data_IF_384906929952
#
_entry.id   IF_384906929952
#
_cell.length_a   1.000
_cell.length_b   1.000
_cell.length_c   1.000
_cell.angle_alpha   90.00
_cell.angle_beta   90.00
_cell.angle_gamma   90.00
#
_symmetry.space_group_name_H-M   'P 1'
#
loop_
_entity.id
_entity.type
_entity.pdbx_description
1 polymer ?
#
# COMPACT_ATOMS: atom_id res chain seq x y z
N UNK A 1 6.24 -11.55 -2.43
CA UNK A 1 4.97 -12.33 -1.93
C UNK A 1 3.74 -12.69 -2.26
N UNK A 2 2.80 -11.53 -2.58
CA UNK A 2 1.56 -11.58 -3.24
C UNK A 2 1.66 -12.36 -4.37
N UNK A 3 2.09 -12.01 -5.43
CA UNK A 3 2.23 -12.31 -6.84
C UNK A 3 3.36 -14.08 -6.71
N UNK A 4 3.70 -14.57 -6.02
CA UNK A 4 4.02 -16.03 -5.70
C UNK A 4 2.96 -16.61 -5.32
N UNK A 5 2.29 -16.23 -3.88
CA UNK A 5 1.12 -16.80 -3.78
C UNK A 5 -0.21 -17.02 -4.35
N UNK A 6 -0.06 -16.16 -5.40
CA UNK A 6 -1.13 -16.35 -6.56
C UNK A 6 -1.04 -17.05 -7.89
N UNK A 7 0.63 -17.18 -7.93
CA UNK A 7 0.68 -17.80 -9.35
C UNK A 7 1.33 -16.91 -10.66
N UNK A 8 1.38 -15.28 -10.20
CA UNK A 8 1.63 -14.52 -11.08
C UNK A 8 3.04 -13.44 -11.55
N UNK A 9 3.43 -12.85 -12.22
CA UNK A 9 4.43 -13.00 -12.42
C UNK A 9 4.36 -10.99 -11.97
N UNK A 10 5.99 -10.74 -11.58
CA UNK A 10 5.57 -9.54 -10.42
C UNK A 10 6.77 -8.76 -11.35
N UNK A 11 6.22 -7.62 -11.83
CA UNK A 11 7.21 -6.35 -12.66
C UNK A 11 7.15 -5.28 -11.63
N UNK A 12 8.22 -4.38 -11.62
CA UNK A 12 8.18 -2.74 -11.62
C UNK A 12 7.08 -2.24 -12.29
N UNK A 13 7.02 -1.15 -12.42
CA UNK A 13 6.01 -0.23 -12.68
C UNK A 13 6.51 -0.10 -14.27
N UNK A 14 7.84 0.53 -14.02
CA UNK A 14 8.61 0.64 -15.49
C UNK A 14 8.93 -0.47 -16.20
N UNK A 15 8.91 -1.96 -15.72
CA UNK A 15 9.16 -3.03 -16.50
C UNK A 15 7.60 -3.33 -17.31
N UNK A 16 6.82 -3.36 -16.25
CA UNK A 16 5.67 -3.55 -16.77
C UNK A 16 4.65 -2.44 -18.38
N UNK A 17 5.25 -1.22 -18.40
CA UNK A 17 5.04 -0.49 -19.49
C UNK A 17 6.04 -1.45 -20.53
N UNK A 18 6.66 -1.98 -20.61
CA UNK A 18 7.83 -2.00 -21.45
C UNK A 18 7.03 -3.24 -21.89
N UNK A 19 6.55 -4.47 -21.12
CA UNK A 19 6.81 -6.04 -21.39
C UNK A 19 5.23 -6.28 -21.38
N UNK A 20 4.27 -5.57 -20.78
CA UNK A 20 3.08 -5.40 -21.26
C UNK A 20 2.24 -4.98 -22.03
N UNK A 21 0.99 -5.01 -22.52
CA UNK A 21 -0.15 -4.54 -23.74
C UNK A 21 -0.57 -3.29 -22.47
N UNK A 22 -0.90 -2.16 -23.31
CA UNK A 22 -1.79 -1.31 -22.61
C UNK A 22 -3.25 -1.78 -22.87
N UNK A 23 -3.89 -1.80 -21.05
CA UNK A 23 -5.27 -2.23 -20.92
C UNK A 23 -4.86 -3.40 -20.50
N UNK A 24 -3.90 -4.03 -20.18
CA UNK A 24 -3.65 -5.31 -19.60
C UNK A 24 -4.47 -5.28 -18.38
N UNK A 25 -5.00 -6.07 -17.57
CA UNK A 25 -5.31 -6.42 -16.52
C UNK A 25 -4.51 -6.56 -15.20
N UNK A 26 -4.41 -6.06 -14.45
CA UNK A 26 -3.22 -6.07 -13.23
C UNK A 26 -3.67 -5.88 -12.08
N UNK A 27 -3.01 -6.56 -10.93
CA UNK A 27 -2.99 -6.12 -9.59
C UNK A 27 -2.00 -5.29 -9.36
N UNK A 28 -2.36 -4.00 -8.63
CA UNK A 28 -1.08 -3.04 -8.21
C UNK A 28 -1.06 -2.83 -6.60
N UNK A 29 0.55 -3.46 -6.84
CA UNK A 29 0.53 -2.42 -5.64
C UNK A 29 1.66 -1.58 -4.91
N UNK A 30 1.11 -0.55 -3.75
CA UNK A 30 2.19 0.87 -4.11
C UNK A 30 2.04 1.34 -2.63
N UNK A 31 2.80 1.88 -1.91
CA UNK A 31 2.95 2.21 -1.10
C UNK A 31 2.14 3.49 -0.68
N UNK A 32 1.99 3.90 0.48
CA UNK A 32 0.99 5.01 0.62
C UNK A 32 2.01 6.04 1.62
N UNK A 33 1.40 7.67 1.10
CA UNK A 33 2.33 8.23 1.36
C UNK A 33 1.43 9.94 1.40
N UNK A 34 0.62 9.81 2.76
CA UNK A 34 -0.27 10.88 3.02
C UNK A 34 -1.59 10.11 2.18
N UNK A 35 -1.99 9.39 2.36
CA UNK A 35 -3.12 8.83 2.01
C UNK A 35 -2.99 8.07 0.24
N UNK A 36 -2.06 9.16 -0.24
CA UNK A 36 -2.02 9.01 -2.20
C UNK A 36 -0.99 7.42 -1.71
N UNK A 37 -1.30 6.99 -3.53
CA UNK A 37 -0.73 5.49 -2.99
C UNK A 37 0.16 6.07 -4.56
N UNK A 38 1.64 5.74 -4.46
CA UNK A 38 3.13 5.94 -5.35
C UNK A 38 2.72 5.27 -6.83
N UNK A 39 2.75 6.17 -7.44
CA UNK A 39 2.41 5.43 -9.10
C UNK A 39 1.10 5.07 -9.34
N UNK A 40 0.22 4.95 -8.48
CA UNK A 40 -0.87 4.33 -8.66
C UNK A 40 -1.57 5.19 -10.03
N UNK A 41 -1.59 6.67 -10.41
CA UNK A 41 -1.92 7.20 -11.45
C UNK A 41 -1.21 7.04 -12.61
N UNK A 42 -0.12 6.61 -12.73
CA UNK A 42 0.33 6.34 -14.09
C UNK A 42 -0.03 5.31 -14.30
N UNK A 43 0.19 4.10 -13.20
CA UNK A 43 -0.24 2.66 -13.64
C UNK A 43 -1.74 2.89 -14.18
N UNK A 44 -2.80 3.53 -13.70
CA UNK A 44 -3.61 3.60 -13.88
C UNK A 44 -4.24 4.25 -15.87
N UNK A 45 -3.29 4.75 -15.80
CA UNK A 45 -3.33 5.30 -17.28
C UNK A 45 -3.06 4.24 -18.34
N UNK A 46 -1.96 3.33 -17.90
CA UNK A 46 -1.51 2.22 -18.84
C UNK A 46 -2.49 1.14 -19.23
N UNK A 47 -3.14 0.73 -17.37
CA UNK A 47 -3.47 -0.56 -17.41
C UNK A 47 -4.62 -0.61 -16.66
N UNK A 48 -5.24 -2.25 -17.11
CA UNK A 48 -6.68 -2.12 -16.39
C UNK A 48 -6.21 -2.76 -14.81
N UNK A 49 -6.48 -1.77 -13.82
CA UNK A 49 -6.40 -2.00 -12.48
C UNK A 49 -7.50 -2.34 -12.01
N UNK A 50 -7.46 -3.75 -11.57
CA UNK A 50 -8.70 -4.56 -10.99
C UNK A 50 -8.61 -5.30 -9.57
N UNK A 51 -7.35 -4.97 -8.82
CA UNK A 51 -7.29 -4.52 -7.28
C UNK A 51 -5.97 -4.09 -6.92
N UNK A 52 -6.38 -3.49 -6.17
CA UNK A 52 -5.04 -2.43 -5.21
C UNK A 52 -4.89 -2.79 -3.67
N UNK A 53 -3.39 -3.22 -3.70
CA UNK A 53 -3.28 -3.21 -2.63
C UNK A 53 -1.88 -2.27 -2.38
N UNK A 54 -2.73 -1.85 -1.23
CA UNK A 54 -1.67 0.26 -0.65
C UNK A 54 -1.24 -0.70 0.62
N UNK A 55 -0.12 -0.39 0.67
CA UNK A 55 0.63 -0.40 1.73
C UNK A 55 1.58 0.63 2.44
N UNK A 56 1.19 0.51 3.78
CA UNK A 56 1.09 1.43 4.72
C UNK A 56 2.08 1.08 6.34
N UNK A 57 1.94 2.22 6.72
CA UNK A 57 2.05 1.76 8.54
C UNK A 57 0.73 1.57 9.38
N UNK A 58 -0.39 1.71 8.47
CA UNK A 58 -1.29 1.60 9.29
C UNK A 58 -1.50 0.03 9.86
N UNK A 59 -2.44 -0.39 10.60
CA UNK A 59 -2.78 -2.03 10.44
C UNK A 59 -4.04 -2.07 9.46
N UNK A 60 -3.54 -3.58 8.79
CA UNK A 60 -4.37 -4.10 7.77
C UNK A 60 -5.71 -3.89 7.72
N UNK A 61 -6.21 -3.13 6.46
CA UNK A 61 -7.78 -2.42 6.66
C UNK A 61 -8.27 -1.68 6.83
N UNK A 62 -7.15 -0.85 7.67
CA UNK A 62 -7.59 0.80 8.34
C UNK A 62 -7.46 1.67 6.98
N UNK A 63 -7.80 2.87 6.65
CA UNK A 63 -7.56 3.94 6.78
C UNK A 63 -8.45 3.92 4.70
N UNK A 64 -9.06 2.26 4.46
CA UNK A 64 -9.71 2.05 2.88
C UNK A 64 -10.01 2.89 2.38
N UNK A 65 -11.35 3.35 3.19
CA UNK A 65 -12.45 4.52 2.37
C UNK A 65 -11.48 6.05 1.79
N UNK A 66 -10.47 6.27 3.13
CA UNK A 66 -9.32 7.62 2.56
C UNK A 66 -8.75 7.23 1.59
N UNK A 67 -8.32 6.55 1.38
CA UNK A 67 -7.30 5.66 0.52
C UNK A 67 -7.73 5.92 -0.78
N UNK A 68 -8.74 5.07 -1.34
CA UNK A 68 -10.31 4.90 -2.30
C UNK A 68 -10.36 6.77 -2.65
N UNK A 69 -11.11 7.28 -1.70
CA UNK A 69 -10.99 8.68 -2.36
C UNK A 69 -10.14 9.01 -2.47
N UNK A 70 -8.80 10.05 -1.95
CA UNK A 70 -7.54 10.29 -2.05
C UNK A 70 -7.39 9.99 -3.65
N UNK A 71 -7.23 8.46 -4.21
CA UNK A 71 -6.78 8.24 -5.39
C UNK A 71 -7.97 8.30 -6.44
N UNK A 72 -9.02 8.48 -6.24
CA UNK A 72 -9.83 8.25 -6.93
C UNK A 72 -10.22 6.74 -7.60
N UNK A 73 -10.09 6.44 -6.77
CA UNK A 73 -10.44 4.60 -7.56
C UNK A 73 -11.36 3.97 -7.29
N UNK A 74 -11.78 3.47 -9.05
CA UNK A 74 -13.42 3.24 -8.84
C UNK A 74 -14.37 2.31 -7.77
N UNK A 75 -15.00 2.23 -7.96
CA UNK A 75 -15.83 1.49 -7.13
C UNK A 75 -16.03 -0.25 -7.82
N UNK A 76 -15.70 -0.09 -9.15
CA UNK A 76 -15.26 -1.32 -9.84
C UNK A 76 -14.02 -2.13 -9.19
N UNK A 77 -13.26 -0.88 -8.82
CA UNK A 77 -11.84 -1.62 -8.75
C UNK A 77 -11.77 -2.11 -7.29
N UNK A 78 -11.30 -3.43 -6.77
CA UNK A 78 -11.26 -3.92 -5.45
C UNK A 78 -9.89 -3.60 -4.73
N UNK A 79 -9.82 -2.93 -3.23
CA UNK A 79 -9.09 -2.46 -3.11
C UNK A 79 -8.58 -2.87 -1.53
N UNK A 80 -7.22 -3.17 -1.29
CA UNK A 80 -6.90 -3.81 0.12
C UNK A 80 -5.71 -2.68 0.92
N UNK A 81 -6.07 -2.18 2.12
CA UNK A 81 -4.60 -1.69 2.65
C UNK A 81 -4.10 -2.71 3.51
N UNK A 82 -2.62 -2.19 3.60
CA UNK A 82 -2.10 -3.40 4.30
C UNK A 82 -1.06 -3.31 5.18
N UNK A 83 -0.93 -3.51 5.97
CA UNK A 83 0.49 -2.96 6.90
C UNK A 83 1.80 -3.79 6.98
N UNK A 84 2.75 -2.62 6.50
CA UNK A 84 4.00 -3.38 5.93
C UNK A 84 4.93 -2.90 7.04
N UNK A 85 6.13 -1.81 6.09
CA UNK A 85 6.99 -1.66 7.23
C UNK A 85 7.92 -0.27 6.78
N UNK A 86 8.35 0.23 7.66
CA UNK A 86 9.09 1.62 7.64
C UNK A 86 10.57 1.68 7.96
N UNK A 87 11.14 2.78 7.11
CA UNK A 87 12.94 2.25 6.86
C UNK A 87 13.35 3.79 6.40
N UNK A 88 13.69 4.67 7.49
CA UNK A 88 14.15 6.04 7.00
C UNK A 88 15.43 6.34 6.06
N UNK A 89 16.31 4.71 6.24
CA UNK A 89 17.91 4.89 6.25
C UNK A 89 17.46 4.14 4.80
N UNK A 90 16.49 3.60 3.91
CA UNK A 90 16.30 3.29 2.97
C UNK A 90 15.79 4.84 2.12
N UNK A 91 15.30 5.31 2.60
CA UNK A 91 14.44 6.36 2.00
C UNK A 91 15.60 7.88 1.87
N UNK A 92 15.37 8.18 0.12
CA UNK A 92 16.48 9.33 -0.32
C UNK A 92 15.07 10.45 -0.83
N UNK A 93 16.63 11.07 -0.63
CA UNK A 93 15.71 12.81 -1.39
C UNK A 93 14.37 13.26 -0.76
N UNK A 94 13.32 13.91 -1.56
CA UNK A 94 12.32 14.52 -1.15
C UNK A 94 11.52 13.26 -0.34
N UNK A 95 11.18 11.86 -0.65
CA UNK A 95 10.32 11.16 0.21
C UNK A 95 11.03 10.95 1.82
N UNK A 96 12.72 11.15 1.76
CA UNK A 96 13.60 11.05 2.99
C UNK A 96 12.90 12.08 4.02
N UNK A 97 12.78 13.42 3.12
CA UNK A 97 12.37 15.25 3.75
C UNK A 97 11.31 14.94 4.13
N UNK A 98 9.86 14.26 2.95
CA UNK A 98 8.61 14.50 3.66
C UNK A 98 8.35 13.37 4.58
N UNK A 99 9.05 12.34 4.81
CA UNK A 99 8.95 11.24 5.88
C UNK A 99 9.39 11.81 6.85
N UNK A 100 10.46 12.39 7.23
CA UNK A 100 10.97 13.17 8.56
C UNK A 100 10.13 14.53 8.80
N UNK A 101 9.23 15.27 8.15
CA UNK A 101 8.51 16.00 8.36
C UNK A 101 7.06 15.65 8.87
N UNK A 102 6.87 14.48 8.47
CA UNK A 102 5.30 13.52 9.03
C UNK A 102 6.00 12.69 9.83
N UNK A 103 7.34 12.27 10.82
CA UNK A 103 7.09 11.80 11.71
C UNK A 103 7.07 12.85 12.88
N UNK A 104 7.89 13.94 12.19
CA UNK A 104 8.25 14.73 13.25
C UNK A 104 6.47 15.70 13.92
N UNK A 105 5.85 15.56 12.77
CA UNK A 105 4.51 16.36 13.12
C UNK A 105 3.02 15.20 13.88
N UNK A 106 3.15 13.99 12.74
CA UNK A 106 2.30 13.21 12.87
C UNK A 106 2.74 12.23 14.35
N UNK A 107 3.82 11.58 14.37
CA UNK A 107 4.50 11.36 15.21
C UNK A 107 4.31 11.34 16.79
N UNK A 108 4.64 13.02 16.90
CA UNK A 108 4.41 14.06 17.79
C UNK A 108 3.40 13.87 18.47
N UNK A 109 2.13 14.18 17.56
CA UNK A 109 0.47 14.20 18.02
C UNK A 109 -0.03 13.16 18.52
N UNK A 110 0.87 11.75 18.15
CA UNK A 110 0.53 10.52 18.48
C UNK A 110 0.95 9.94 19.11
N UNK A 111 2.24 10.91 19.89
CA UNK A 111 2.95 9.93 21.08
C UNK A 111 2.39 10.69 22.51
N UNK A 112 1.79 12.31 21.50
CA UNK A 112 0.98 13.35 22.97
C UNK A 112 -0.21 12.92 23.35
N UNK A 113 -0.89 11.79 22.52
CA UNK A 113 -2.63 11.57 22.72
C UNK A 113 -2.90 10.68 23.82
N UNK A 114 -3.35 10.92 24.93
CA UNK A 114 -3.24 9.71 26.19
C UNK A 114 -3.49 8.60 26.42
N UNK A 115 -5.11 8.87 25.11
CA UNK A 115 -5.65 7.42 24.90
C UNK A 115 -5.81 6.40 23.59
N UNK A 116 -4.20 5.91 23.21
CA UNK A 116 -4.00 5.41 22.20
C UNK A 116 -4.40 4.20 21.92
N UNK A 117 -4.94 3.47 20.82
CA UNK A 117 -5.10 2.00 20.85
C UNK A 117 -4.12 1.41 20.29
N UNK A 118 -4.12 -0.06 20.03
CA UNK A 118 -2.66 -0.68 20.16
C UNK A 118 -2.05 -0.62 18.68
N UNK A 119 -3.11 -0.17 17.91
CA UNK A 119 -2.18 -0.10 16.54
C UNK A 119 -1.92 1.45 16.16
N UNK A 120 -2.48 2.48 16.97
CA UNK A 120 -1.76 3.86 17.21
C UNK A 120 -0.69 3.27 17.61
N UNK A 121 -0.11 2.79 18.80
CA UNK A 121 0.69 2.18 19.61
C UNK A 121 2.34 1.82 18.49
N UNK A 122 1.56 0.67 17.71
CA UNK A 122 2.34 0.22 16.68
C UNK A 122 2.87 1.09 15.85
N UNK A 123 1.56 1.84 15.02
CA UNK A 123 1.74 2.68 14.25
C UNK A 123 3.32 3.96 14.52
N UNK A 124 2.98 4.28 16.10
CA UNK A 124 3.85 4.71 16.67
C UNK A 124 5.30 4.35 16.61
N UNK A 125 5.69 3.25 17.23
CA UNK A 125 6.77 2.35 17.02
C UNK A 125 7.33 2.14 16.02
N UNK A 126 6.23 2.01 14.90
CA UNK A 126 7.39 1.83 13.66
C UNK A 126 7.75 3.41 13.07
N UNK A 127 6.83 4.12 13.30
CA UNK A 127 7.48 5.92 13.03
C UNK A 127 8.84 6.50 13.51
N UNK A 128 8.95 5.52 14.91
CA UNK A 128 10.05 5.90 15.68
C UNK A 128 11.35 5.36 15.77
N UNK A 129 11.11 3.76 15.70
CA UNK A 129 11.96 2.85 15.56
C UNK A 129 12.51 1.95 14.18
N UNK A 130 10.99 2.34 13.13
CA UNK A 130 11.15 1.67 12.05
C UNK A 130 10.88 0.10 12.24
N UNK A 131 10.94 -0.62 10.72
CA UNK A 131 10.91 -1.83 11.14
C UNK A 131 9.61 -2.71 10.16
N UNK A 132 9.42 -3.78 10.22
CA UNK A 132 8.59 -4.51 9.18
C UNK A 132 7.35 -4.94 10.42
N UNK A 133 6.03 -5.02 9.64
CA UNK A 133 5.04 -5.92 9.59
C UNK A 133 4.18 -6.18 8.95
N UNK A 134 5.66 -6.76 7.68
CA UNK A 134 5.01 -7.29 6.77
C UNK A 134 4.41 -8.68 7.05
N UNK A 135 3.57 -9.45 6.60
CA UNK A 135 3.46 -10.76 6.97
C UNK A 135 2.38 -11.65 5.87
N UNK A 136 2.59 -12.80 5.86
CA UNK A 136 1.29 -13.61 5.06
C UNK A 136 0.25 -13.12 5.38
N UNK A 137 -0.03 -13.12 6.47
CA UNK A 137 -1.35 -13.16 7.21
C UNK A 137 -2.21 -11.54 6.50
N UNK A 138 -1.22 -10.73 6.53
CA UNK A 138 -1.64 -9.19 5.92
C UNK A 138 -2.21 -9.66 4.71
N UNK A 139 -1.79 -10.59 3.84
CA UNK A 139 -2.31 -10.71 1.94
C UNK A 139 -3.92 -11.94 2.10
N UNK A 140 -4.27 -12.45 3.23
CA UNK A 140 -5.43 -13.02 3.13
C UNK A 140 -6.40 -12.43 2.44
N UNK A 141 -6.90 -11.39 2.51
CA UNK A 141 -8.07 -10.95 1.98
C UNK A 141 -7.73 -10.84 0.37
N UNK A 142 -6.89 -10.31 -0.07
CA UNK A 142 -6.38 -9.83 -1.19
C UNK A 142 -6.30 -11.64 -1.92
N UNK A 143 -5.72 -12.36 -1.51
CA UNK A 143 -5.21 -14.05 -1.96
C UNK A 143 -6.81 -14.53 -1.95
N UNK A 144 -7.33 -14.59 -1.44
CA UNK A 144 -9.08 -14.78 -1.17
C UNK A 144 -10.26 -14.43 -2.33
N UNK A 145 -10.06 -12.54 -2.40
CA UNK A 145 -10.65 -12.36 -3.57
C UNK A 145 -9.90 -13.01 -4.89
N UNK A 146 -8.63 -13.27 -4.99
CA UNK A 146 -8.43 -13.29 -6.44
C UNK A 146 -8.63 -14.68 -6.24
N UNK A 147 -8.34 -15.80 -6.01
CA UNK A 147 -9.02 -17.17 -5.96
C UNK A 147 -10.26 -16.90 -6.13
N UNK A 148 -11.45 -16.03 -5.67
CA UNK A 148 -12.81 -15.92 -6.27
C UNK A 148 -13.10 -15.63 -7.89
N UNK A 149 -12.10 -14.79 -7.94
CA UNK A 149 -12.24 -14.09 -9.90
C UNK A 149 -11.28 -15.14 -10.54
N UNK A 150 -10.34 -15.49 -10.66
CA UNK A 150 -8.91 -16.37 -11.42
C UNK A 150 -10.07 -16.86 -12.67
N UNK A 151 -11.40 -17.85 -12.10
CA UNK A 151 -11.36 -18.25 -13.10
C UNK A 151 -12.86 -17.29 -14.40
N UNK A 152 -13.06 -15.74 -13.47
CA UNK A 152 -13.51 -14.89 -14.52
C UNK A 152 -13.30 -14.16 -15.13
N UNK A 153 -11.63 -13.69 -15.37
CA UNK A 153 -10.93 -12.85 -15.55
C UNK A 153 -10.01 -13.34 -16.99
#
# INVERSE_FOLDING_TARGET
>A
MLGHQIGLPVYSLEDAKKNLEKGTGIIYLGWIMASSIKGYKEADKCFCIRMVCAVGMGATGTQLQEVRNKNQIPASTEVFTLQGGFDMEKLRGVNKLMMSMMVKTAGKALAEKADRTPEEDDMLDLMMNGGSRVSLENLSDPIKWYEQIRDVI
#
